data_IF_205112087790
#
_entry.id   IF_205112087790
#
_cell.length_a   1.000
_cell.length_b   1.000
_cell.length_c   1.000
_cell.angle_alpha   90.00
_cell.angle_beta   90.00
_cell.angle_gamma   90.00
#
_symmetry.space_group_name_H-M   'P 1'
#
loop_
_entity.id
_entity.type
_entity.pdbx_description
1 polymer ?
#
# COMPACT_ATOMS: atom_id res chain seq x y z
N UNK A 1 4.52 27.45 -7.77
CA UNK A 1 5.21 26.93 -6.73
C UNK A 1 5.43 25.09 -6.86
N UNK A 2 7.08 25.03 -7.71
CA UNK A 2 6.16 23.11 -8.20
C UNK A 2 6.61 22.66 -6.48
N UNK A 3 5.37 21.89 -6.20
CA UNK A 3 5.81 20.77 -4.85
C UNK A 3 6.34 20.19 -4.63
N UNK A 4 8.03 20.15 -4.56
CA UNK A 4 9.32 19.21 -4.55
C UNK A 4 8.94 17.64 -3.56
N UNK A 5 7.60 17.41 -4.22
CA UNK A 5 7.29 15.55 -3.81
C UNK A 5 8.07 14.94 -4.42
N UNK A 6 9.15 14.22 -3.73
CA UNK A 6 10.21 13.21 -4.82
C UNK A 6 9.54 12.34 -5.43
N UNK A 7 9.37 11.98 -6.40
CA UNK A 7 8.90 11.69 -7.38
C UNK A 7 8.47 10.06 -7.04
N UNK A 8 9.63 9.37 -6.12
CA UNK A 8 9.84 7.93 -6.15
C UNK A 8 8.96 7.98 -4.69
N UNK A 9 8.66 8.93 -3.87
CA UNK A 9 7.52 9.06 -2.72
C UNK A 9 5.96 8.41 -3.55
N UNK A 10 5.46 9.50 -4.47
CA UNK A 10 4.29 9.95 -5.08
C UNK A 10 4.38 8.61 -5.89
N UNK A 11 5.70 7.78 -6.63
CA UNK A 11 5.31 6.69 -7.26
C UNK A 11 4.89 5.45 -6.44
N UNK A 12 5.66 5.27 -4.92
CA UNK A 12 4.97 4.40 -4.14
C UNK A 12 3.56 4.35 -3.34
N UNK A 13 3.28 5.67 -2.91
CA UNK A 13 1.66 6.27 -3.09
C UNK A 13 0.98 5.61 -3.94
N UNK A 14 1.54 5.74 -5.16
CA UNK A 14 0.49 5.88 -6.39
C UNK A 14 0.33 4.08 -6.17
N UNK A 15 1.51 2.88 -6.18
CA UNK A 15 1.59 1.49 -6.30
C UNK A 15 0.96 1.18 -4.72
N UNK A 16 0.61 1.67 -3.86
CA UNK A 16 0.22 0.82 -2.42
C UNK A 16 -1.62 1.19 -2.72
N UNK A 17 -1.97 2.13 -3.69
CA UNK A 17 -3.20 2.69 -4.00
C UNK A 17 -3.97 1.87 -4.55
N UNK A 18 -3.38 1.72 -5.83
CA UNK A 18 -3.58 0.60 -6.68
C UNK A 18 -3.75 -1.15 -6.11
N UNK A 19 -2.63 -1.38 -4.87
CA UNK A 19 -2.35 -2.58 -4.65
C UNK A 19 -3.75 -2.80 -3.21
N UNK A 20 -4.11 -1.52 -2.72
CA UNK A 20 -5.29 -1.69 -2.17
C UNK A 20 -6.82 -1.63 -2.87
N UNK A 21 -6.84 -1.15 -4.23
CA UNK A 21 -8.05 -0.88 -4.71
C UNK A 21 -8.27 -2.45 -5.62
N UNK A 22 -6.96 -2.81 -5.96
CA UNK A 22 -6.91 -4.53 -6.44
C UNK A 22 -6.89 -5.89 -5.21
N UNK A 23 -6.33 -5.29 -4.03
CA UNK A 23 -6.92 -6.12 -2.84
C UNK A 23 -8.43 -5.76 -2.24
N UNK A 24 -9.45 -5.04 -2.14
CA UNK A 24 -10.74 -4.62 -2.22
C UNK A 24 -11.80 -5.60 -3.11
N UNK A 25 -11.35 -5.43 -4.73
CA UNK A 25 -11.89 -6.05 -5.74
C UNK A 25 -12.15 -7.68 -5.49
N UNK A 26 -11.04 -8.52 -5.00
CA UNK A 26 -11.30 -10.07 -4.59
C UNK A 26 -12.32 -10.20 -3.65
N UNK A 27 -13.00 -11.21 -4.09
CA UNK A 27 -13.80 -11.95 -3.05
C UNK A 27 -13.08 -12.19 -1.82
N UNK A 28 -13.68 -11.85 -0.18
CA UNK A 28 -13.69 -11.98 0.57
C UNK A 28 -12.81 -13.65 0.89
N UNK A 29 -13.30 -14.84 0.65
CA UNK A 29 -13.29 -16.01 1.00
C UNK A 29 -11.41 -16.65 0.19
N UNK A 30 -11.12 -15.56 -0.79
CA UNK A 30 -10.11 -15.28 -1.79
C UNK A 30 -8.91 -15.63 -0.77
N UNK A 31 -7.88 -17.36 -0.78
CA UNK A 31 -6.73 -16.81 -0.05
C UNK A 31 -5.68 -15.91 -0.57
N UNK A 32 -5.14 -15.53 0.09
CA UNK A 32 -4.17 -14.09 -0.13
C UNK A 32 -2.88 -14.20 0.25
N UNK A 33 -2.08 -14.15 -0.37
CA UNK A 33 -0.68 -14.45 0.85
C UNK A 33 0.09 -13.19 0.95
N UNK A 34 0.81 -12.94 1.84
CA UNK A 34 1.97 -11.96 2.16
C UNK A 34 3.16 -12.38 2.29
N UNK A 35 3.94 -11.51 1.38
CA UNK A 35 5.52 -12.11 1.10
C UNK A 35 6.27 -11.25 1.85
N UNK A 36 6.91 -12.17 3.17
CA UNK A 36 7.83 -11.26 3.98
C UNK A 36 9.09 -12.00 3.99
N UNK A 37 10.30 -11.42 3.31
CA UNK A 37 11.48 -11.90 2.93
C UNK A 37 10.89 -13.31 1.92
N UNK A 38 11.69 -14.54 1.70
CA UNK A 38 11.87 -15.81 1.28
C UNK A 38 10.59 -16.40 1.56
N UNK A 39 9.65 -16.01 2.68
CA UNK A 39 8.32 -17.25 3.02
C UNK A 39 7.09 -15.95 2.40
N UNK A 40 5.82 -17.05 2.19
CA UNK A 40 4.84 -16.66 2.02
C UNK A 40 4.29 -16.97 3.33
N UNK A 41 3.06 -16.14 3.67
CA UNK A 41 2.39 -16.41 5.03
C UNK A 41 0.69 -16.41 4.40
N UNK A 42 0.21 -17.03 4.64
CA UNK A 42 -1.59 -17.41 3.99
C UNK A 42 -2.00 -16.05 4.72
N UNK A 43 -3.35 -14.95 4.59
CA UNK A 43 -3.80 -14.27 5.17
C UNK A 43 -5.13 -14.16 4.23
N UNK A 44 -6.01 -13.06 4.94
CA UNK A 44 -7.46 -12.89 4.43
C UNK A 44 -7.61 -11.41 3.90
N UNK A 45 -8.37 -11.42 2.53
CA UNK A 45 -8.04 -9.85 2.26
C UNK A 45 -8.36 -9.33 2.73
N UNK A 46 -9.17 -9.33 3.70
CA UNK A 46 -9.62 -8.18 4.85
C UNK A 46 -8.07 -7.80 5.80
N UNK A 47 -7.33 -8.61 6.18
CA UNK A 47 -6.30 -8.42 6.97
C UNK A 47 -4.84 -7.56 5.92
N UNK A 48 -5.19 -8.36 4.44
CA UNK A 48 -4.10 -8.03 3.73
C UNK A 48 -4.47 -6.43 3.31
N UNK A 49 -5.96 -6.04 3.35
CA UNK A 49 -6.35 -4.31 2.70
C UNK A 49 -5.92 -3.97 4.27
N UNK A 50 -5.87 -4.29 5.61
CA UNK A 50 -5.70 -3.60 6.31
C UNK A 50 -4.22 -2.92 6.70
N UNK A 51 -3.16 -3.98 6.60
CA UNK A 51 -2.41 -4.30 5.96
C UNK A 51 -1.81 -2.46 5.63
N UNK A 52 -2.10 -3.08 4.11
CA UNK A 52 -1.77 -1.85 2.90
C UNK A 52 -2.00 -0.65 2.74
N UNK A 53 -3.66 -0.46 3.91
CA UNK A 53 -4.21 1.03 4.03
C UNK A 53 -3.17 1.34 5.11
N UNK A 54 -2.59 0.56 6.11
CA UNK A 54 -1.51 1.80 7.15
C UNK A 54 -0.37 1.76 6.43
N UNK A 55 0.30 1.46 5.46
CA UNK A 55 1.35 1.27 4.54
C UNK A 55 0.79 2.78 3.29
N UNK A 56 -0.17 2.73 2.81
CA UNK A 56 -0.50 3.77 2.31
C UNK A 56 -0.65 4.89 2.91
N UNK A 57 -0.98 5.25 3.84
CA UNK A 57 -0.90 6.18 4.96
C UNK A 57 0.17 6.96 5.72
N UNK A 58 1.15 6.29 5.55
CA UNK A 58 2.24 6.28 6.09
C UNK A 58 3.26 6.62 4.96
N UNK A 59 3.27 6.66 3.81
CA UNK A 59 3.73 6.84 2.67
C UNK A 59 3.20 8.14 2.01
N UNK A 60 1.88 8.31 2.34
CA UNK A 60 1.00 9.50 2.16
C UNK A 60 1.47 10.70 3.29
N UNK A 61 1.56 10.52 4.69
CA UNK A 61 2.11 10.98 5.61
C UNK A 61 3.47 11.43 5.29
N UNK A 62 4.49 10.27 4.75
CA UNK A 62 6.18 10.71 4.52
C UNK A 62 6.41 12.05 2.86
N UNK A 63 5.32 11.52 2.18
CA UNK A 63 5.63 12.69 0.95
C UNK A 63 5.22 13.69 1.09
N UNK A 64 3.82 13.98 2.38
CA UNK A 64 3.13 15.47 2.99
C UNK A 64 4.48 16.16 3.95
N UNK A 65 5.30 15.42 4.42
CA UNK A 65 6.37 15.80 5.13
C UNK A 65 7.67 16.22 4.76
N UNK A 66 7.62 15.54 3.37
CA UNK A 66 8.81 16.09 2.28
C UNK A 66 8.36 17.00 1.13
N UNK A 67 7.11 17.16 1.47
CA UNK A 67 6.51 18.45 0.32
C UNK A 67 6.41 19.72 0.93
N UNK A 68 7.10 20.24 2.25
CA UNK A 68 6.81 21.28 3.24
C UNK A 68 8.52 21.66 3.34
#
# INVERSE_FOLDING_TARGET
MASSSTPALDLKVHQLDVACAELKSLHETRAVYEKRGGIFFRTTVKAAVKSQQKELEKAKALAKKTAV
#
